data_IF_711339911065
#
_entry.id   IF_711339911065
#
_cell.length_a   1.000
_cell.length_b   1.000
_cell.length_c   1.000
_cell.angle_alpha   90.00
_cell.angle_beta   90.00
_cell.angle_gamma   90.00
#
_symmetry.space_group_name_H-M   'P 1'
#
loop_
_entity.id
_entity.type
_entity.pdbx_description
1 polymer ?
#
# COMPACT_ATOMS: atom_id res chain seq x y z
N UNK A 1 43.80 59.97 -17.68
CA UNK A 1 42.73 59.53 -17.47
C UNK A 1 43.06 58.43 -16.02
N UNK A 2 43.59 59.13 -14.92
CA UNK A 2 43.61 58.17 -13.71
C UNK A 2 42.34 58.30 -12.75
N UNK A 3 42.16 56.80 -12.96
CA UNK A 3 40.78 56.24 -11.59
C UNK A 3 41.75 56.74 -10.35
N UNK A 4 40.91 57.62 -9.40
CA UNK A 4 41.64 57.54 -7.97
C UNK A 4 40.81 56.55 -7.35
N UNK A 5 41.88 56.03 -6.64
CA UNK A 5 41.25 54.86 -5.42
C UNK A 5 39.82 55.14 -4.45
N UNK A 6 39.03 56.45 -4.61
CA UNK A 6 37.88 56.47 -4.27
C UNK A 6 36.71 56.28 -5.00
N UNK A 7 36.92 55.37 -6.02
CA UNK A 7 35.57 55.08 -6.80
C UNK A 7 35.09 53.57 -6.29
N UNK A 8 36.41 52.45 -5.84
CA UNK A 8 36.19 51.46 -5.35
C UNK A 8 35.48 51.27 -3.75
N UNK A 9 35.52 52.00 -2.97
CA UNK A 9 35.26 52.22 -1.86
C UNK A 9 33.89 51.24 -1.45
N UNK A 10 32.52 52.29 -2.60
CA UNK A 10 31.22 51.81 -1.93
C UNK A 10 30.84 50.79 -2.07
N UNK A 11 31.57 49.90 -3.20
CA UNK A 11 30.95 48.69 -3.99
C UNK A 11 31.69 47.89 -2.91
N UNK A 12 32.96 47.96 -2.18
CA UNK A 12 33.34 46.91 -1.18
C UNK A 12 32.71 46.95 0.04
N UNK A 13 32.69 48.47 0.55
CA UNK A 13 31.17 48.03 1.57
C UNK A 13 30.13 47.42 1.34
N UNK A 14 29.14 47.96 0.50
CA UNK A 14 28.14 47.12 0.02
C UNK A 14 28.27 45.32 -0.12
N UNK A 15 29.67 45.25 -1.08
CA UNK A 15 29.86 43.65 -0.71
C UNK A 15 30.05 43.14 0.14
N UNK A 16 30.60 43.66 1.46
CA UNK A 16 30.80 43.18 2.85
C UNK A 16 29.60 42.65 3.38
N UNK A 17 28.50 44.11 3.64
CA UNK A 17 27.38 43.95 4.14
C UNK A 17 26.71 42.75 3.52
N UNK A 18 26.76 42.55 1.90
CA UNK A 18 26.22 41.68 1.50
C UNK A 18 26.72 40.16 1.87
N UNK A 19 27.63 39.97 1.90
CA UNK A 19 28.50 38.90 2.23
C UNK A 19 27.90 38.27 3.66
N UNK A 20 28.05 39.77 4.69
CA UNK A 20 27.70 39.26 6.50
C UNK A 20 26.33 39.09 5.91
N UNK A 21 24.94 39.69 5.26
CA UNK A 21 23.68 38.84 5.16
C UNK A 21 23.63 37.49 4.46
N UNK A 22 24.56 37.28 3.95
CA UNK A 22 24.84 35.84 3.80
C UNK A 22 24.93 34.72 4.60
N UNK A 23 25.99 34.94 5.24
CA UNK A 23 26.65 34.72 6.73
C UNK A 23 25.44 34.65 7.49
N UNK A 24 24.85 35.70 7.83
CA UNK A 24 23.49 35.87 8.68
C UNK A 24 22.01 34.54 8.37
N UNK A 25 21.91 34.71 6.89
CA UNK A 25 21.11 33.47 6.50
C UNK A 25 21.30 32.32 6.88
N UNK A 26 22.32 32.07 6.15
CA UNK A 26 23.14 30.59 6.29
C UNK A 26 22.98 29.99 7.63
N UNK A 27 23.22 30.73 8.71
CA UNK A 27 23.02 30.11 10.20
C UNK A 27 21.40 30.31 10.49
N UNK A 28 20.64 31.37 10.21
CA UNK A 28 19.37 30.88 9.92
C UNK A 28 18.67 29.47 9.57
N UNK A 29 19.65 29.44 8.94
CA UNK A 29 19.20 28.14 7.41
C UNK A 29 19.23 27.14 8.49
N UNK A 30 20.50 27.04 8.95
CA UNK A 30 21.57 25.88 9.59
C UNK A 30 20.30 25.58 10.80
N UNK A 31 20.16 26.92 11.88
CA UNK A 31 19.50 26.66 12.74
C UNK A 31 17.43 26.08 12.66
N UNK A 32 17.01 26.76 11.47
CA UNK A 32 15.79 26.20 11.11
C UNK A 32 15.76 24.73 10.74
N UNK A 33 17.01 24.21 10.19
CA UNK A 33 17.02 22.73 9.21
C UNK A 33 17.11 21.93 10.82
N UNK A 34 18.09 22.16 11.84
CA UNK A 34 17.93 21.78 13.18
C UNK A 34 16.30 21.58 14.15
N UNK A 35 16.04 22.76 14.05
CA UNK A 35 14.76 22.89 14.83
C UNK A 35 13.59 21.92 13.98
N UNK A 36 13.55 21.54 12.33
CA UNK A 36 13.18 20.71 11.95
C UNK A 36 13.68 19.71 11.77
N UNK A 37 14.26 19.63 11.91
CA UNK A 37 14.63 17.66 12.37
C UNK A 37 14.54 17.72 13.86
N UNK A 38 14.51 18.39 14.92
CA UNK A 38 14.49 18.37 16.28
C UNK A 38 12.72 18.28 16.47
N UNK A 39 11.59 18.94 15.42
CA UNK A 39 10.86 18.94 15.16
C UNK A 39 10.03 17.98 14.46
N UNK A 40 10.65 16.95 13.43
CA UNK A 40 10.31 15.84 12.94
C UNK A 40 10.68 14.79 14.09
N UNK A 41 11.68 14.70 14.88
CA UNK A 41 11.81 13.35 15.75
C UNK A 41 10.95 13.63 16.73
N UNK A 42 10.19 15.31 17.35
CA UNK A 42 9.32 15.27 17.94
C UNK A 42 7.68 15.42 17.84
N UNK A 43 8.17 15.18 15.94
CA UNK A 43 6.64 15.09 15.22
C UNK A 43 6.07 13.56 15.24
N UNK A 44 7.27 12.60 15.35
CA UNK A 44 7.02 11.39 16.20
C UNK A 44 6.29 11.45 17.53
N UNK A 45 6.23 12.36 17.98
CA UNK A 45 6.11 12.28 19.57
C UNK A 45 4.57 13.80 19.79
N UNK A 46 4.30 14.44 18.86
CA UNK A 46 3.46 15.69 18.91
C UNK A 46 2.80 15.36 17.91
N UNK A 47 1.90 14.17 17.66
CA UNK A 47 0.34 14.49 17.04
C UNK A 47 -0.98 14.44 18.64
N UNK A 48 -0.19 14.03 19.59
CA UNK A 48 -1.11 14.36 21.17
C UNK A 48 -1.58 15.62 21.40
N UNK A 49 -2.44 16.90 20.72
CA UNK A 49 -3.19 17.46 21.15
C UNK A 49 -4.36 17.72 20.38
N UNK A 50 -5.40 16.51 21.11
CA UNK A 50 -6.97 16.45 20.19
C UNK A 50 -6.74 15.11 19.87
N UNK A 51 -8.21 14.63 20.83
CA UNK A 51 -8.59 13.45 20.38
C UNK A 51 -8.22 11.96 20.67
N UNK A 52 -7.93 11.72 22.05
CA UNK A 52 -7.64 10.15 22.37
C UNK A 52 -8.37 8.92 21.67
N UNK A 53 -9.14 9.02 20.68
CA UNK A 53 -9.72 7.63 19.75
C UNK A 53 -8.72 8.16 18.56
N UNK A 54 -7.72 8.65 17.59
CA UNK A 54 -7.10 8.56 16.92
C UNK A 54 -5.68 7.96 17.15
N UNK A 55 -5.50 7.93 18.65
CA UNK A 55 -4.46 7.06 18.93
C UNK A 55 -4.42 6.17 18.72
N UNK A 56 -5.40 5.23 18.79
CA UNK A 56 -5.39 3.65 18.70
C UNK A 56 -5.15 3.26 17.89
N UNK A 57 -5.84 3.83 15.98
CA UNK A 57 -5.64 3.78 14.89
C UNK A 57 -4.43 3.82 14.51
N UNK A 58 -3.59 5.32 15.06
CA UNK A 58 -2.11 5.02 13.84
C UNK A 58 -1.26 3.96 14.62
N UNK A 59 -1.53 3.49 15.87
CA UNK A 59 -0.82 2.26 16.28
C UNK A 59 -1.37 1.12 15.94
N UNK A 60 -1.87 0.73 15.16
CA UNK A 60 -2.47 -0.28 14.61
C UNK A 60 -2.28 -0.13 13.50
N UNK A 61 -2.24 1.01 12.47
CA UNK A 61 -1.17 0.91 11.15
C UNK A 61 0.10 0.93 11.12
N UNK A 62 0.85 1.85 11.97
CA UNK A 62 2.12 1.22 12.76
C UNK A 62 2.71 -0.65 12.80
N UNK A 63 1.70 -0.62 14.08
CA UNK A 63 1.86 -2.29 13.94
C UNK A 63 1.87 -3.08 13.19
N UNK A 64 0.68 -3.38 12.34
CA UNK A 64 0.61 -4.03 10.84
C UNK A 64 1.89 -3.47 9.77
N UNK A 65 2.16 -2.37 9.59
CA UNK A 65 3.66 -2.27 9.18
C UNK A 65 4.71 -3.21 9.32
N UNK A 66 4.91 -3.49 10.53
CA UNK A 66 5.92 -3.69 11.32
C UNK A 66 5.82 -5.36 10.91
N UNK A 67 4.68 -6.01 11.38
CA UNK A 67 4.21 -7.15 11.24
C UNK A 67 4.43 -7.51 9.81
N UNK A 68 3.79 -6.71 8.67
CA UNK A 68 4.14 -7.42 7.50
C UNK A 68 5.16 -6.98 6.74
N UNK A 69 5.92 -6.13 7.16
CA UNK A 69 7.63 -6.12 6.89
C UNK A 69 8.20 -7.43 7.11
N UNK A 70 8.09 -8.46 8.53
CA UNK A 70 8.54 -8.99 9.14
C UNK A 70 7.77 -10.84 8.20
N UNK A 71 7.14 -10.19 7.84
CA UNK A 71 5.88 -11.48 6.48
C UNK A 71 6.60 -11.53 6.00
N UNK A 72 7.66 -10.76 5.15
CA UNK A 72 7.59 -10.02 3.43
C UNK A 72 9.29 -10.51 3.92
N UNK A 73 9.56 -10.62 5.20
CA UNK A 73 11.52 -11.62 4.97
C UNK A 73 11.26 -12.67 5.76
N UNK A 74 10.09 -13.20 5.93
CA UNK A 74 10.02 -15.06 6.40
C UNK A 74 9.95 -15.05 4.66
N UNK A 75 8.65 -14.74 4.06
CA UNK A 75 8.45 -14.78 2.56
C UNK A 75 9.45 -15.04 1.49
N UNK A 76 10.30 -14.03 1.29
CA UNK A 76 11.73 -14.32 1.10
C UNK A 76 12.61 -15.48 0.90
N UNK A 77 12.36 -15.58 2.51
CA UNK A 77 13.32 -16.65 2.73
C UNK A 77 12.68 -18.01 2.21
N UNK A 78 11.23 -18.19 2.46
CA UNK A 78 10.53 -19.54 1.85
C UNK A 78 11.02 -19.64 0.72
N UNK A 79 10.99 -18.40 -0.23
CA UNK A 79 10.82 -18.36 -1.50
C UNK A 79 12.32 -18.86 -2.02
N UNK A 80 13.10 -18.58 -1.63
CA UNK A 80 14.72 -19.07 -1.47
C UNK A 80 15.15 -20.36 -1.42
N UNK A 81 14.03 -20.92 -0.36
CA UNK A 81 14.24 -22.04 -0.27
C UNK A 81 13.73 -22.94 -1.10
N UNK A 82 12.09 -22.45 -1.77
CA UNK A 82 11.84 -23.12 -3.18
C UNK A 82 12.58 -22.85 -4.08
N UNK A 83 13.38 -21.75 -4.07
CA UNK A 83 13.99 -21.54 -5.51
C UNK A 83 15.05 -22.39 -5.61
N UNK A 84 16.10 -22.79 -4.19
CA UNK A 84 16.89 -23.76 -4.02
C UNK A 84 16.41 -25.76 -4.41
N UNK A 85 15.08 -25.83 -4.04
CA UNK A 85 15.16 -26.92 -4.15
C UNK A 85 14.63 -27.31 -4.86
N UNK A 86 13.79 -26.54 -6.17
CA UNK A 86 13.44 -26.38 -7.53
C UNK A 86 14.95 -26.96 -8.39
N UNK A 87 15.84 -25.97 -7.70
CA UNK A 87 17.35 -25.96 -8.91
C UNK A 87 17.76 -27.37 -8.49
N UNK A 88 17.52 -27.91 -6.95
CA UNK A 88 18.54 -29.10 -6.91
C UNK A 88 17.69 -30.08 -7.11
N UNK A 89 16.57 -30.26 -8.04
CA UNK A 89 15.73 -31.10 -8.68
C UNK A 89 14.77 -32.09 -7.43
N UNK A 90 14.41 -31.27 -6.35
CA UNK A 90 14.47 -31.90 -5.23
C UNK A 90 13.37 -32.88 -5.37
N UNK A 91 12.77 -33.46 -4.62
CA UNK A 91 11.60 -34.78 -5.11
C UNK A 91 9.93 -34.14 -5.16
N UNK A 92 9.13 -34.27 -5.61
CA UNK A 92 7.21 -34.02 -5.53
C UNK A 92 7.16 -34.00 -3.92
N UNK A 93 7.69 -34.75 -3.47
CA UNK A 93 7.54 -34.87 -1.77
C UNK A 93 7.88 -33.65 -0.41
N UNK A 94 9.16 -33.26 -1.25
CA UNK A 94 9.84 -32.37 -0.59
C UNK A 94 9.05 -30.86 -0.88
N UNK A 95 9.20 -30.71 -2.42
CA UNK A 95 8.68 -29.65 -2.71
C UNK A 95 7.10 -29.48 -2.52
N UNK A 96 5.99 -30.44 -2.31
CA UNK A 96 5.12 -30.08 -1.93
C UNK A 96 4.89 -29.57 -0.40
N UNK A 97 5.97 -30.45 0.28
CA UNK A 97 5.88 -29.40 2.04
C UNK A 97 6.23 -28.11 1.81
N UNK A 98 6.75 -27.40 1.04
CA UNK A 98 7.87 -26.52 0.93
C UNK A 98 6.45 -25.53 0.13
N UNK A 99 5.75 -25.90 -0.73
CA UNK A 99 4.87 -25.45 -1.52
C UNK A 99 3.75 -24.90 -0.23
N UNK A 100 2.90 -26.23 0.12
CA UNK A 100 1.93 -26.32 1.40
C UNK A 100 2.27 -24.93 2.67
N UNK A 101 3.90 -25.36 2.74
CA UNK A 101 4.48 -24.11 3.94
C UNK A 101 3.49 -22.45 3.12
N UNK A 102 4.60 -22.29 2.08
CA UNK A 102 4.01 -21.23 1.55
C UNK A 102 2.83 -20.57 1.37
N UNK A 103 1.63 -21.19 0.84
CA UNK A 103 0.46 -21.11 0.96
C UNK A 103 -0.16 -20.97 2.42
N UNK A 104 0.17 -21.71 3.41
CA UNK A 104 0.05 -21.18 4.67
C UNK A 104 0.19 -20.08 5.25
N UNK A 105 1.54 -19.50 4.80
CA UNK A 105 2.04 -18.60 4.68
C UNK A 105 1.13 -16.92 4.22
N UNK A 106 0.89 -17.23 3.33
CA UNK A 106 -0.38 -16.44 2.56
C UNK A 106 -1.79 -16.76 2.76
N UNK A 107 -1.97 -17.13 3.89
CA UNK A 107 -2.92 -17.02 4.76
C UNK A 107 -3.02 -16.33 5.81
N UNK A 108 -1.77 -16.36 6.39
CA UNK A 108 -1.37 -15.62 7.57
C UNK A 108 -1.04 -13.86 6.88
N UNK A 109 -0.72 -13.49 6.28
CA UNK A 109 -1.25 -11.87 5.82
C UNK A 109 -2.26 -11.75 5.38
N UNK A 110 -3.83 -12.68 5.09
CA UNK A 110 -4.81 -12.44 5.26
C UNK A 110 -5.63 -12.34 6.46
N UNK A 111 -4.88 -12.97 7.23
CA UNK A 111 -5.49 -13.20 8.57
C UNK A 111 -4.75 -11.78 9.10
N UNK A 112 -3.40 -11.04 9.35
CA UNK A 112 -2.75 -10.11 9.69
C UNK A 112 -3.67 -9.11 8.81
N UNK A 113 -4.14 -8.52 7.53
CA UNK A 113 -5.12 -7.75 7.12
C UNK A 113 -6.57 -7.58 7.91
N UNK A 114 -6.70 -8.92 8.11
CA UNK A 114 -8.46 -8.58 8.59
C UNK A 114 -8.03 -8.03 9.70
N UNK A 115 -6.77 -8.17 10.67
CA UNK A 115 -6.94 -7.66 11.94
C UNK A 115 -6.61 -5.80 11.79
N UNK A 116 -5.98 -5.36 10.77
CA UNK A 116 -5.33 -4.53 10.26
C UNK A 116 -6.25 -3.38 9.53
N UNK A 117 -7.62 -4.29 8.90
CA UNK A 117 -8.97 -3.72 8.39
C UNK A 117 -10.04 -3.38 9.48
N UNK A 118 -9.63 -3.79 10.69
CA UNK A 118 -10.75 -3.80 12.22
C UNK A 118 -10.53 -2.28 12.53
N UNK A 119 -8.90 -2.32 12.85
CA UNK A 119 -8.33 -1.18 13.40
C UNK A 119 -8.31 -0.05 12.85
N UNK A 120 -8.07 0.21 10.94
CA UNK A 120 -8.14 1.32 10.14
C UNK A 120 -8.03 0.73 8.87
N UNK A 121 -9.18 0.62 8.77
CA UNK A 121 -9.39 0.16 7.26
C UNK A 121 -8.79 1.17 6.01
N UNK A 122 -8.59 2.62 6.21
CA UNK A 122 -8.13 3.33 5.17
C UNK A 122 -6.78 3.31 5.02
N UNK A 123 -5.86 2.72 6.31
CA UNK A 123 -4.51 2.15 5.89
C UNK A 123 -4.10 1.35 5.27
N UNK A 124 -5.05 0.57 5.28
CA UNK A 124 -5.28 -0.87 4.14
C UNK A 124 -5.68 -0.63 2.31
N UNK A 125 -6.42 0.89 2.79
CA UNK A 125 -7.16 0.95 1.18
C UNK A 125 -6.22 2.44 0.61
N UNK A 126 -5.49 2.78 1.13
CA UNK A 126 -4.65 4.02 0.88
C UNK A 126 -3.18 2.97 0.17
N UNK A 127 -2.97 2.22 0.71
CA UNK A 127 -1.83 1.05 0.18
C UNK A 127 -0.47 1.62 0.95
N UNK A 128 -0.60 2.51 2.08
CA UNK A 128 0.99 3.14 2.87
C UNK A 128 1.87 2.08 3.32
N UNK A 129 1.17 1.01 3.53
CA UNK A 129 2.04 -0.41 3.46
C UNK A 129 3.04 -0.81 2.40
N UNK A 130 2.38 -0.08 1.25
CA UNK A 130 3.11 -1.03 0.34
C UNK A 130 4.03 0.32 -0.56
N UNK A 131 4.82 0.07 -1.70
CA UNK A 131 6.08 0.65 -2.33
C UNK A 131 5.39 1.25 -3.35
N UNK A 132 5.75 2.96 -3.52
CA UNK A 132 4.80 3.38 -4.51
C UNK A 132 4.53 2.90 -5.91
N UNK A 133 5.62 2.08 -6.30
CA UNK A 133 4.89 1.32 -7.28
C UNK A 133 4.04 0.15 -7.44
N UNK A 134 4.18 -0.65 -6.54
CA UNK A 134 3.48 -1.41 -6.31
C UNK A 134 1.96 -1.13 -5.98
N UNK A 135 1.79 0.16 -5.51
CA UNK A 135 0.28 0.77 -5.06
C UNK A 135 -0.32 1.10 -6.67
N UNK A 136 0.21 1.52 -7.64
CA UNK A 136 -0.29 1.09 -8.75
C UNK A 136 -1.08 0.15 -9.40
N UNK A 137 -0.60 -0.88 -8.47
CA UNK A 137 -1.54 -2.25 -8.84
C UNK A 137 -2.73 -2.75 -7.90
N UNK A 138 -2.61 -1.84 -6.67
CA UNK A 138 -3.65 -2.35 -5.77
C UNK A 138 -5.02 -2.17 -6.18
N UNK A 139 -5.63 -3.41 -5.81
CA UNK A 139 -7.10 -3.24 -6.13
C UNK A 139 -7.95 -4.08 -4.88
N UNK A 140 -8.48 -3.00 -3.72
CA UNK A 140 -9.30 -3.18 -2.52
C UNK A 140 -7.92 -3.90 -1.59
N UNK A 141 -7.04 -3.22 -1.67
CA UNK A 141 -5.96 -4.12 -0.50
C UNK A 141 -4.50 -4.96 -1.04
N UNK A 142 -5.13 -5.24 -2.49
CA UNK A 142 -4.09 -6.24 -2.76
C UNK A 142 -4.23 -6.33 -4.37
N UNK A 143 -3.36 -7.63 -4.88
CA UNK A 143 -3.80 -7.75 -6.38
C UNK A 143 -5.02 -8.06 -6.51
N UNK A 144 -5.58 -8.15 -7.94
CA UNK A 144 -6.57 -8.69 -8.70
C UNK A 144 -6.33 -10.16 -9.15
N UNK A 145 -6.75 -11.24 -8.62
CA UNK A 145 -6.79 -12.56 -8.78
C UNK A 145 -6.92 -12.86 -10.40
N UNK A 146 -7.63 -12.16 -11.23
CA UNK A 146 -8.06 -12.49 -12.52
C UNK A 146 -6.97 -12.43 -13.33
N UNK A 147 -6.25 -11.15 -13.00
CA UNK A 147 -4.93 -10.67 -13.54
C UNK A 147 -3.58 -11.29 -13.15
N UNK A 148 -3.62 -11.88 -11.74
CA UNK A 148 -2.35 -12.37 -11.31
C UNK A 148 -2.41 -14.04 -12.40
N UNK A 149 -3.88 -14.79 -12.06
CA UNK A 149 -3.90 -15.77 -13.42
C UNK A 149 -3.40 -15.83 -14.53
N UNK A 150 -3.80 -14.49 -14.87
CA UNK A 150 -3.87 -14.11 -16.68
C UNK A 150 -1.60 -14.13 -16.63
N UNK A 151 -1.33 -13.24 -15.84
CA UNK A 151 0.27 -13.22 -16.24
C UNK A 151 0.80 -14.57 -15.74
N UNK A 152 0.51 -15.50 -14.66
CA UNK A 152 0.27 -17.22 -14.95
C UNK A 152 0.89 -18.21 -15.85
N UNK A 153 -0.41 -18.08 -16.44
CA UNK A 153 -0.79 -18.75 -17.47
C UNK A 153 0.37 -18.98 -18.68
N UNK A 154 1.25 -17.79 -18.99
CA UNK A 154 2.20 -17.19 -20.08
C UNK A 154 3.31 -18.05 -19.52
N UNK A 155 3.31 -18.18 -18.05
CA UNK A 155 5.20 -18.44 -17.73
C UNK A 155 4.74 -20.04 -17.13
N UNK A 156 4.07 -20.53 -17.06
CA UNK A 156 3.81 -22.04 -16.58
C UNK A 156 3.96 -22.92 -17.76
N UNK A 157 4.61 -22.87 -18.79
CA UNK A 157 3.77 -23.90 -19.60
C UNK A 157 5.55 -25.40 -19.17
N UNK A 158 5.14 -26.17 -19.49
CA UNK A 158 3.71 -26.81 -20.47
C UNK A 158 3.12 -26.82 -19.22
N UNK A 159 1.61 -26.54 -19.71
CA UNK A 159 0.42 -26.90 -18.76
C UNK A 159 -0.93 -27.95 -19.70
N UNK A 160 -1.63 -29.20 -19.44
CA UNK A 160 -2.50 -29.77 -19.80
C UNK A 160 -3.79 -28.65 -20.78
N UNK A 161 -4.55 -29.53 -21.51
CA UNK A 161 -5.70 -28.89 -22.05
C UNK A 161 -6.73 -28.46 -20.61
N UNK A 162 -6.90 -29.41 -19.96
CA UNK A 162 -8.07 -29.45 -18.67
C UNK A 162 -7.28 -28.77 -18.05
N UNK A 163 -5.89 -28.41 -17.65
CA UNK A 163 -5.54 -27.41 -16.66
C UNK A 163 -5.83 -25.72 -17.13
N UNK A 164 -5.46 -25.85 -18.55
CA UNK A 164 -5.63 -24.51 -18.83
C UNK A 164 -7.24 -23.99 -19.11
N UNK A 165 -8.17 -25.41 -18.87
CA UNK A 165 -9.39 -24.83 -19.15
C UNK A 165 -9.59 -24.31 -17.70
N UNK A 166 -9.17 -25.54 -16.83
CA UNK A 166 -9.35 -24.87 -15.23
C UNK A 166 -8.67 -23.79 -14.52
N UNK A 167 -7.73 -23.11 -15.41
CA UNK A 167 -7.17 -21.74 -15.36
C UNK A 167 -8.04 -20.87 -15.47
N UNK A 168 -8.42 -20.84 -17.18
CA UNK A 168 -9.66 -20.28 -17.93
C UNK A 168 -10.40 -19.85 -16.48
N UNK A 169 -11.51 -21.02 -16.80
CA UNK A 169 -12.36 -20.93 -15.49
C UNK A 169 -12.27 -20.17 -13.62
N UNK A 170 -11.32 -20.72 -13.60
CA UNK A 170 -11.20 -19.45 -12.34
C UNK A 170 -10.38 -17.97 -12.24
N UNK A 171 -10.19 -17.78 -13.71
CA UNK A 171 -10.13 -16.54 -13.81
C UNK A 171 -11.44 -15.51 -13.88
N UNK A 172 -12.41 -16.25 -14.85
CA UNK A 172 -13.24 -16.04 -15.30
C UNK A 172 -14.10 -15.39 -14.01
N UNK A 173 -14.55 -16.56 -12.68
CA UNK A 173 -15.23 -17.02 -12.07
C UNK A 173 -14.33 -15.74 -10.71
N UNK A 174 -13.27 -15.67 -10.45
CA UNK A 174 -12.92 -14.50 -10.09
C UNK A 174 -12.92 -13.30 -10.92
N UNK A 175 -12.69 -12.76 -11.71
CA UNK A 175 -12.93 -11.40 -12.34
C UNK A 175 -14.48 -11.10 -12.16
N UNK A 176 -15.36 -12.02 -12.60
CA UNK A 176 -16.91 -11.76 -11.80
C UNK A 176 -17.37 -11.40 -10.47
N UNK A 177 -16.44 -11.90 -9.96
CA UNK A 177 -16.45 -11.40 -7.76
C UNK A 177 -15.87 -9.92 -7.89
N UNK A 178 -14.47 -9.87 -8.61
CA UNK A 178 -13.92 -8.64 -8.57
C UNK A 178 -14.86 -7.31 -9.16
N UNK A 179 -15.27 -7.83 -10.10
CA UNK A 179 -16.24 -6.70 -10.85
C UNK A 179 -17.52 -6.45 -9.61
N UNK A 180 -18.28 -7.48 -9.09
CA UNK A 180 -19.15 -6.56 -8.23
C UNK A 180 -18.49 -6.68 -6.83
N UNK A 181 -17.56 -6.63 -6.48
CA UNK A 181 -16.94 -5.78 -4.96
C UNK A 181 -16.35 -4.63 -5.71
N UNK A 182 -16.30 -4.32 -7.24
CA UNK A 182 -15.87 -3.02 -7.76
C UNK A 182 -16.89 -2.15 -7.88
N UNK A 183 -18.12 -2.86 -8.18
CA UNK A 183 -19.37 -2.04 -8.42
C UNK A 183 -20.17 -1.73 -7.38
N UNK A 184 -20.29 -2.53 -5.86
CA UNK A 184 -20.30 -2.66 -4.32
C UNK A 184 -19.40 -1.15 -4.18
N UNK A 185 -18.63 -1.49 -4.06
CA UNK A 185 -17.59 -0.36 -3.63
C UNK A 185 -18.01 1.26 -4.22
N UNK A 186 -18.10 1.50 -5.86
CA UNK A 186 -18.21 2.31 -6.54
C UNK A 186 -19.71 2.62 -6.00
N UNK A 187 -20.83 2.21 -5.40
CA UNK A 187 -21.87 2.32 -5.24
C UNK A 187 -22.33 2.48 -4.07
N UNK A 188 -21.11 2.28 -2.52
CA UNK A 188 -21.20 2.59 -1.64
C UNK A 188 -20.25 4.27 -1.56
N UNK A 189 -19.18 4.75 -2.18
CA UNK A 189 -18.99 5.85 -2.54
C UNK A 189 -19.56 7.02 -3.06
N UNK A 190 -20.63 6.30 -4.48
CA UNK A 190 -21.60 7.50 -4.56
C UNK A 190 -22.76 7.87 -3.48
N UNK A 191 -23.12 6.65 -2.67
CA UNK A 191 -24.24 6.61 -1.72
C UNK A 191 -23.60 7.79 -0.11
N UNK A 192 -22.17 7.69 -0.38
CA UNK A 192 -21.52 8.10 0.81
C UNK A 192 -21.35 9.68 0.26
N UNK A 193 -21.35 10.11 -1.09
CA UNK A 193 -20.95 11.46 -1.07
C UNK A 193 -22.60 12.26 -1.65
N UNK A 194 -23.53 11.40 -2.01
CA UNK A 194 -24.78 11.82 -1.45
C UNK A 194 -25.60 12.41 -0.52
N UNK A 195 -25.19 11.17 0.73
CA UNK A 195 -25.14 11.57 2.10
C UNK A 195 -24.63 12.91 2.36
N UNK A 196 -23.41 13.49 2.42
CA UNK A 196 -22.43 14.30 2.57
C UNK A 196 -22.78 15.81 1.83
N UNK A 197 -23.66 15.37 0.67
CA UNK A 197 -24.45 16.57 -0.15
C UNK A 197 -25.46 17.27 0.74
N UNK A 198 -26.84 15.91 0.96
CA UNK A 198 -27.56 16.36 1.36
C UNK A 198 -27.88 17.68 2.42
N UNK A 199 -27.07 17.75 3.41
CA UNK A 199 -26.80 18.85 4.31
C UNK A 199 -26.62 20.21 3.68
N UNK A 200 -26.52 20.58 2.70
CA UNK A 200 -25.81 21.74 2.18
C UNK A 200 -27.01 23.15 1.45
N UNK A 201 -28.36 22.26 1.03
CA UNK A 201 -29.70 22.19 0.40
C UNK A 201 -30.74 23.74 1.19
N UNK A 202 -30.60 23.55 2.25
CA UNK A 202 -31.28 24.23 2.89
C UNK A 202 -31.65 24.20 4.59
N UNK A 203 -31.09 25.50 4.90
CA UNK A 203 -32.01 26.27 6.41
C UNK A 203 -30.93 27.42 6.61
N UNK A 204 -31.68 28.24 6.76
CA UNK A 204 -31.59 29.72 7.43
C UNK A 204 -31.46 29.78 8.61
N UNK A 205 -31.87 28.56 9.35
CA UNK A 205 -32.31 28.82 10.66
C UNK A 205 -31.09 28.06 11.72
N UNK A 206 -30.68 28.76 12.69
CA UNK A 206 -29.62 28.59 13.37
C UNK A 206 -29.24 27.28 14.41
N UNK A 207 -30.21 26.57 14.94
CA UNK A 207 -30.23 25.73 15.62
C UNK A 207 -30.81 24.57 15.17
N UNK A 208 -31.57 23.62 14.13
CA UNK A 208 -31.43 22.85 13.60
C UNK A 208 -30.51 22.51 12.65
N UNK A 209 -29.60 22.97 12.49
CA UNK A 209 -28.59 22.57 11.70
C UNK A 209 -27.41 21.86 12.59
N UNK A 210 -27.40 21.46 13.15
CA UNK A 210 -26.52 20.75 14.00
C UNK A 210 -27.14 19.32 14.57
N UNK A 211 -27.60 19.25 14.25
CA UNK A 211 -28.35 17.91 14.30
C UNK A 211 -28.82 17.02 13.34
N UNK A 212 -29.02 17.90 12.28
CA UNK A 212 -29.19 17.33 11.07
C UNK A 212 -27.61 16.82 10.45
N UNK A 213 -26.90 17.81 10.81
CA UNK A 213 -25.14 17.42 10.41
C UNK A 213 -24.81 16.36 11.34
N UNK A 214 -25.33 16.21 12.36
CA UNK A 214 -25.04 14.95 13.45
C UNK A 214 -25.30 13.70 12.51
N UNK A 215 -26.64 13.64 12.16
CA UNK A 215 -27.38 12.75 11.88
C UNK A 215 -26.66 12.40 10.21
N UNK A 216 -26.31 13.55 9.40
CA UNK A 216 -25.47 12.90 8.26
C UNK A 216 -24.22 12.46 8.31
N UNK A 217 -23.54 13.22 9.44
CA UNK A 217 -21.93 12.33 9.45
C UNK A 217 -22.11 10.94 10.12
N UNK A 218 -23.22 10.54 10.86
CA UNK A 218 -23.66 9.51 11.87
C UNK A 218 -24.07 8.28 10.67
N UNK A 219 -24.91 8.56 9.85
CA UNK A 219 -25.19 7.59 8.19
C UNK A 219 -23.70 7.71 7.73
N UNK A 220 -22.85 8.71 7.25
CA UNK A 220 -21.76 8.38 6.44
C UNK A 220 -20.53 7.90 7.72
N UNK A 221 -20.64 8.14 8.81
CA UNK A 221 -19.77 6.81 9.78
C UNK A 221 -20.63 5.50 9.60
N UNK A 222 -21.40 5.34 9.25
CA UNK A 222 -22.37 3.58 8.98
C UNK A 222 -21.93 3.38 7.88
N UNK A 223 -21.46 3.65 6.95
CA UNK A 223 -21.47 3.53 5.61
C UNK A 223 -19.53 3.20 5.54
N UNK A 224 -19.06 4.13 6.18
CA UNK A 224 -17.44 4.32 6.17
C UNK A 224 -17.21 2.51 6.76
N UNK A 225 -17.98 2.40 7.89
CA UNK A 225 -18.14 0.83 8.44
C UNK A 225 -18.21 -0.22 7.42
N UNK A 226 -18.43 -0.37 6.39
CA UNK A 226 -19.10 -1.59 5.34
C UNK A 226 -17.33 -1.67 4.85
N UNK A 227 -16.70 -0.39 4.50
CA UNK A 227 -15.54 -0.65 4.12
C UNK A 227 -14.26 -2.05 4.20
N UNK A 228 -14.67 -2.37 5.76
CA UNK A 228 -14.21 -3.40 6.21
C UNK A 228 -14.15 -4.56 5.46
N UNK A 229 -16.00 -4.66 5.00
CA UNK A 229 -16.35 -5.72 4.55
C UNK A 229 -16.31 -6.40 3.20
N UNK A 230 -15.67 -4.88 2.72
CA UNK A 230 -14.93 -5.45 1.24
C UNK A 230 -13.46 -5.55 0.96
N UNK A 231 -12.46 -5.57 1.77
CA UNK A 231 -11.05 -5.79 1.87
C UNK A 231 -11.56 -7.38 2.49
N UNK A 232 -12.18 -7.44 3.11
CA UNK A 232 -12.13 -8.82 3.35
C UNK A 232 -12.56 -9.72 2.83
N UNK A 233 -13.82 -9.97 1.86
CA UNK A 233 -14.03 -10.18 1.03
C UNK A 233 -13.18 -10.30 -0.15
N UNK A 234 -12.22 -8.99 -0.64
CA UNK A 234 -11.12 -9.15 -1.54
C UNK A 234 -10.64 -9.89 -1.43
N UNK A 235 -9.94 -10.33 -0.13
CA UNK A 235 -8.95 -11.22 0.30
C UNK A 235 -9.30 -12.38 0.37
N UNK A 236 -10.84 -13.04 0.76
CA UNK A 236 -11.33 -14.25 0.81
C UNK A 236 -11.26 -14.59 -0.73
N UNK A 237 -11.62 -13.90 -1.37
CA UNK A 237 -11.31 -14.05 -2.83
C UNK A 237 -9.48 -14.44 -3.35
N UNK A 238 -8.93 -13.86 -3.12
CA UNK A 238 -7.10 -13.68 -3.31
C UNK A 238 -7.29 -15.35 -2.47
N UNK A 239 -7.56 -15.72 -1.79
CA UNK A 239 -6.92 -16.94 -0.65
C UNK A 239 -7.67 -17.94 -1.44
N UNK A 240 -8.64 -17.85 -2.18
CA UNK A 240 -9.33 -19.32 -2.39
C UNK A 240 -8.90 -18.79 -4.02
N UNK A 241 -8.71 -18.35 -4.49
CA UNK A 241 -8.09 -18.28 -5.91
C UNK A 241 -6.95 -19.18 -5.82
N UNK A 242 -5.88 -18.71 -4.93
CA UNK A 242 -4.42 -19.13 -4.93
C UNK A 242 -4.70 -20.50 -4.43
N UNK A 243 -5.46 -21.15 -3.39
CA UNK A 243 -5.88 -22.48 -2.85
C UNK A 243 -6.26 -23.49 -4.13
N UNK A 244 -7.26 -23.02 -4.95
CA UNK A 244 -8.15 -23.54 -6.49
C UNK A 244 -6.61 -23.65 -7.37
N UNK A 245 -6.26 -22.44 -7.60
CA UNK A 245 -5.07 -22.75 -8.63
C UNK A 245 -3.79 -23.62 -8.09
N UNK A 246 -3.70 -23.71 -7.08
CA UNK A 246 -2.57 -25.12 -6.31
C UNK A 246 -3.66 -26.50 -6.97
N UNK A 247 -5.12 -26.54 -7.33
CA UNK A 247 -5.36 -27.93 -6.71
C UNK A 247 -5.31 -28.41 -8.46
N UNK A 248 -5.17 -27.24 -9.49
CA UNK A 248 -5.62 -27.35 -10.78
C UNK A 248 -4.19 -27.85 -11.13
N UNK A 249 -2.79 -27.31 -10.42
CA UNK A 249 -1.27 -27.30 -10.81
C UNK A 249 -0.94 -28.69 -10.23
N UNK A 250 -0.01 -29.09 -11.17
CA UNK A 250 0.73 -29.95 -10.76
C UNK A 250 1.70 -29.33 -9.63
N UNK A 251 2.29 -30.05 -8.68
CA UNK A 251 3.04 -29.71 -7.19
C UNK A 251 4.29 -28.77 -8.18
N UNK A 252 5.22 -29.32 -8.95
CA UNK A 252 6.21 -28.30 -9.58
C UNK A 252 5.46 -27.14 -10.23
N UNK A 253 4.33 -27.26 -10.93
CA UNK A 253 3.88 -26.23 -11.50
C UNK A 253 3.44 -24.98 -10.52
N UNK A 254 3.33 -25.62 -9.36
CA UNK A 254 2.60 -24.29 -8.45
C UNK A 254 3.99 -24.13 -7.44
N UNK A 255 5.07 -24.84 -7.65
CA UNK A 255 6.13 -24.32 -7.51
C UNK A 255 6.74 -23.39 -8.03
N UNK A 256 6.82 -23.41 -9.38
CA UNK A 256 7.14 -22.49 -10.33
C UNK A 256 6.02 -21.22 -10.30
N UNK A 257 4.54 -21.48 -10.55
CA UNK A 257 3.68 -20.31 -10.02
C UNK A 257 3.90 -19.69 -9.11
N UNK A 258 4.73 -20.25 -7.87
CA UNK A 258 4.84 -18.83 -6.70
C UNK A 258 5.89 -18.26 -6.94
N UNK A 259 6.72 -19.27 -7.34
CA UNK A 259 7.94 -18.47 -8.03
C UNK A 259 8.11 -17.15 -8.92
N UNK A 260 7.18 -17.01 -10.02
CA UNK A 260 6.47 -16.15 -10.89
C UNK A 260 5.61 -15.20 -10.00
N UNK A 261 4.75 -15.47 -9.39
CA UNK A 261 4.05 -14.50 -8.27
C UNK A 261 4.84 -13.72 -7.76
N UNK A 262 6.04 -14.36 -7.16
CA UNK A 262 6.77 -13.81 -5.87
C UNK A 262 7.87 -12.40 -6.88
N UNK A 263 8.28 -13.20 -7.84
CA UNK A 263 9.17 -12.39 -8.84
C UNK A 263 8.93 -11.14 -9.56
N UNK A 264 7.48 -11.55 -9.62
CA UNK A 264 6.88 -10.18 -10.13
C UNK A 264 6.46 -9.58 -9.30
N UNK A 265 6.17 -9.45 -7.85
CA UNK A 265 5.95 -8.36 -7.07
C UNK A 265 7.09 -7.88 -6.32
N UNK A 266 8.41 -9.00 -6.59
CA UNK A 266 10.07 -8.21 -6.42
C UNK A 266 10.59 -7.34 -7.36
N UNK A 267 9.93 -7.47 -8.29
CA UNK A 267 10.52 -6.39 -9.57
C UNK A 267 9.30 -4.96 -9.39
N UNK A 268 8.14 -5.17 -8.93
CA UNK A 268 7.84 -3.53 -8.67
C UNK A 268 8.31 -3.08 -7.61
N UNK A 269 8.81 -3.96 -7.03
CA UNK A 269 9.29 -2.98 -5.71
C UNK A 269 10.91 -2.81 -5.74
N UNK A 270 11.59 -3.45 -6.78
CA UNK A 270 12.95 -3.03 -7.20
C UNK A 270 12.68 -1.38 -8.31
N UNK A 271 11.22 -1.93 -9.12
CA UNK A 271 11.38 -0.37 -9.72
C UNK A 271 11.05 0.35 -9.09
N UNK A 272 10.58 0.26 -7.70
CA UNK A 272 10.32 1.31 -7.18
C UNK A 272 11.42 2.09 -6.67
N UNK A 273 12.30 1.29 -5.89
CA UNK A 273 13.66 1.62 -5.55
C UNK A 273 14.22 2.39 -6.28
N UNK A 274 14.48 1.84 -7.73
CA UNK A 274 15.04 2.77 -8.98
C UNK A 274 14.51 3.78 -9.40
N UNK A 275 13.62 4.00 -9.28
CA UNK A 275 12.56 5.38 -9.48
C UNK A 275 12.69 6.34 -8.08
N UNK A 276 13.21 5.81 -7.00
CA UNK A 276 13.76 6.97 -6.07
C UNK A 276 14.66 7.08 -5.77
N UNK A 277 15.68 6.54 -6.69
CA UNK A 277 17.24 6.73 -6.94
C UNK A 277 17.76 7.27 -7.77
N UNK A 278 16.95 7.58 -8.99
CA UNK A 278 16.90 8.82 -10.15
C UNK A 278 17.83 9.92 -9.57
N UNK A 279 18.99 10.30 -10.63
CA UNK A 279 19.01 11.77 -10.32
C UNK A 279 17.69 12.90 -10.37
N UNK A 280 17.40 13.67 -9.13
CA UNK A 280 16.89 14.62 -9.31
C UNK A 280 17.43 15.97 -10.22
N UNK A 281 16.82 16.45 -11.27
CA UNK A 281 17.29 17.71 -12.35
C UNK A 281 16.76 18.66 -11.02
#
# INVERSE_FOLDING_TARGET
MSLTESDLFPDLISMQAYVQQLESSRLKLTQLEQELQRARQQGIFISSSGDQAHSMAGNGAMAFDVEYARWLEEQNKQINELRAAVNSHASDTELRMIVDGILAHYDEVFRLKGVAAKADVFHLLSGMWKTPAERCFLWLGGFRSSELLKLLVNQLEPLTEQQLMGISNLQQSSQQTEDALSQGMEALQQSLAETLSSGSLGSSNTSGNVANYMGQMATAMGKLGTLEGFIRQADNLRQQTLQQMHRILTTRQSARALLAIHDYFSRLRALSSLWLARPKE
#
